data_IF_260219610818
#
_entry.id   IF_260219610818
#
_cell.length_a   1.000
_cell.length_b   1.000
_cell.length_c   1.000
_cell.angle_alpha   90.00
_cell.angle_beta   90.00
_cell.angle_gamma   90.00
#
_symmetry.space_group_name_H-M   'P 1'
#
loop_
_entity.id
_entity.type
_entity.pdbx_description
1 polymer ?
#
# COMPACT_ATOMS: atom_id res chain seq x y z
N UNK A 1 -5.10 -47.07 37.35
CA UNK A 1 -5.37 -46.67 35.72
C UNK A 1 -3.95 -46.30 35.52
N UNK A 2 -2.65 -46.91 34.63
CA UNK A 2 -1.21 -46.32 34.32
C UNK A 2 -1.97 -45.60 33.46
N UNK A 3 -1.17 -44.40 33.08
CA UNK A 3 -1.49 -43.35 32.05
C UNK A 3 -0.21 -44.13 31.03
N UNK A 4 -0.23 -44.84 29.91
CA UNK A 4 0.98 -45.27 29.30
C UNK A 4 1.90 -44.35 29.11
N UNK A 5 2.97 -44.08 29.73
CA UNK A 5 3.72 -43.06 29.61
C UNK A 5 4.27 -43.11 28.16
N UNK A 6 4.32 -44.25 27.16
CA UNK A 6 4.99 -44.03 25.84
C UNK A 6 4.23 -43.49 25.07
N UNK A 7 2.75 -42.58 25.52
CA UNK A 7 2.21 -42.43 24.36
C UNK A 7 2.77 -40.50 24.12
N UNK A 8 3.01 -40.42 25.51
CA UNK A 8 3.70 -38.59 25.69
C UNK A 8 4.55 -38.80 24.95
N UNK A 9 4.87 -38.13 23.54
CA UNK A 9 6.74 -38.22 23.15
C UNK A 9 6.88 -36.78 23.55
N UNK A 10 6.50 -35.42 23.82
CA UNK A 10 6.80 -34.22 24.04
C UNK A 10 5.93 -33.51 25.06
N UNK A 11 6.43 -32.95 26.00
CA UNK A 11 5.90 -31.29 26.76
C UNK A 11 5.42 -30.40 25.92
N UNK A 12 4.02 -29.78 26.28
CA UNK A 12 3.44 -28.69 25.37
C UNK A 12 3.11 -27.43 26.24
N UNK A 13 3.66 -26.29 25.90
CA UNK A 13 3.36 -25.20 27.00
C UNK A 13 2.46 -23.85 26.31
N UNK A 14 1.50 -23.34 26.56
CA UNK A 14 0.62 -22.50 26.42
C UNK A 14 1.22 -20.90 27.16
N UNK A 15 0.61 -20.05 26.84
CA UNK A 15 1.09 -18.64 27.17
C UNK A 15 0.78 -18.19 28.32
N UNK A 16 -0.23 -19.11 29.49
CA UNK A 16 -0.60 -18.91 30.60
C UNK A 16 0.41 -20.05 31.56
N UNK A 17 1.12 -20.57 31.28
CA UNK A 17 2.16 -21.88 32.00
C UNK A 17 3.50 -20.87 32.07
N UNK A 18 3.65 -20.04 31.56
CA UNK A 18 5.12 -19.26 31.69
C UNK A 18 5.05 -17.86 32.26
N UNK A 19 5.94 -17.17 32.89
CA UNK A 19 5.91 -15.49 32.51
C UNK A 19 7.66 -15.33 32.27
N UNK A 20 7.55 -14.15 32.19
CA UNK A 20 8.88 -13.44 31.69
C UNK A 20 9.20 -13.35 33.15
N UNK A 21 11.00 -13.36 33.10
CA UNK A 21 11.49 -12.99 34.73
C UNK A 21 12.09 -11.78 34.41
N UNK A 22 11.32 -10.78 35.51
CA UNK A 22 12.26 -9.37 34.83
C UNK A 22 13.98 -9.03 34.86
N UNK A 23 14.68 -8.62 34.46
CA UNK A 23 16.12 -8.31 34.24
C UNK A 23 16.57 -6.61 34.55
N UNK A 24 17.29 -6.53 34.54
CA UNK A 24 18.16 -5.16 34.74
C UNK A 24 17.97 -4.52 33.53
N UNK A 25 17.12 -3.12 33.34
CA UNK A 25 17.34 -2.35 32.18
C UNK A 25 17.64 -0.83 32.47
N UNK A 26 18.75 -0.42 31.34
CA UNK A 26 18.58 0.55 31.21
C UNK A 26 17.80 1.49 30.44
N UNK A 27 17.23 1.35 29.55
CA UNK A 27 16.28 1.08 28.89
C UNK A 27 14.78 1.68 29.22
N UNK A 28 14.20 3.19 28.81
CA UNK A 28 13.18 2.93 29.59
C UNK A 28 12.23 2.76 28.20
N UNK A 29 10.72 2.05 28.85
CA UNK A 29 9.71 1.89 28.06
C UNK A 29 9.42 2.69 26.66
N UNK A 30 9.44 3.92 26.47
CA UNK A 30 9.23 4.83 25.65
C UNK A 30 10.09 5.18 24.75
N UNK A 31 11.59 4.47 24.84
CA UNK A 31 12.94 4.31 24.06
C UNK A 31 12.37 2.98 23.21
N UNK A 32 12.11 1.72 23.55
CA UNK A 32 12.11 0.85 23.09
C UNK A 32 11.80 0.55 21.81
N UNK A 33 12.13 -0.11 20.90
CA UNK A 33 12.10 -0.53 19.75
C UNK A 33 10.75 -1.20 19.57
N UNK A 34 10.07 -0.93 18.64
CA UNK A 34 8.53 -1.97 18.32
C UNK A 34 9.17 -2.54 16.83
N UNK A 35 10.29 -2.65 16.21
CA UNK A 35 10.63 -2.98 15.06
C UNK A 35 10.57 -4.50 15.07
N UNK A 36 10.04 -5.09 13.58
CA UNK A 36 10.07 -6.94 13.85
C UNK A 36 9.77 -6.64 12.56
N UNK A 37 10.50 -8.17 11.65
CA UNK A 37 10.54 -8.73 10.78
C UNK A 37 8.98 -9.40 10.19
N UNK A 38 8.14 -8.55 9.71
CA UNK A 38 6.66 -9.85 8.88
C UNK A 38 7.47 -11.04 8.18
N UNK A 39 8.71 -10.45 7.00
CA UNK A 39 9.35 -11.46 6.32
C UNK A 39 10.75 -11.05 6.05
N UNK A 40 11.33 -11.06 5.10
CA UNK A 40 12.76 -11.47 4.67
C UNK A 40 12.74 -9.30 4.16
N UNK A 41 12.56 -9.39 3.36
CA UNK A 41 12.30 -7.99 2.97
C UNK A 41 11.47 -6.76 3.67
N UNK A 42 10.41 -7.36 4.33
CA UNK A 42 9.36 -6.87 4.86
C UNK A 42 9.98 -6.26 6.53
N UNK A 43 9.83 -5.34 7.04
CA UNK A 43 10.06 -4.95 8.63
C UNK A 43 8.75 -3.75 8.61
N UNK A 44 8.13 -4.29 10.10
CA UNK A 44 6.74 -3.73 10.52
C UNK A 44 7.24 -2.41 11.53
N UNK A 45 7.03 -1.30 11.74
CA UNK A 45 7.08 -0.39 12.74
C UNK A 45 6.62 -0.71 14.04
N UNK A 46 5.67 -1.52 13.95
CA UNK A 46 4.87 -2.27 15.28
C UNK A 46 5.09 -3.57 14.86
N UNK A 47 4.91 -5.13 16.04
CA UNK A 47 4.53 -6.53 15.12
C UNK A 47 3.63 -7.22 15.64
N UNK A 48 2.55 -5.95 14.67
CA UNK A 48 0.66 -6.75 14.64
C UNK A 48 0.64 -6.83 13.13
N UNK A 49 0.18 -7.85 13.28
CA UNK A 49 -0.66 -8.26 11.69
C UNK A 49 -2.48 -8.77 12.15
N UNK A 50 -3.05 -8.36 11.21
CA UNK A 50 -4.25 -8.49 11.00
C UNK A 50 -4.66 -9.66 10.49
N UNK A 51 -5.56 -10.52 11.08
CA UNK A 51 -5.98 -11.93 10.44
C UNK A 51 -6.45 -11.95 9.13
N UNK A 52 -5.93 -13.06 8.30
CA UNK A 52 -6.85 -12.98 7.61
C UNK A 52 -8.14 -13.74 7.05
N UNK A 53 -9.22 -12.77 7.81
CA UNK A 53 -10.40 -13.34 8.24
C UNK A 53 -11.49 -12.09 7.36
N UNK A 54 -12.44 -12.98 7.54
CA UNK A 54 -13.83 -12.01 6.19
C UNK A 54 -13.88 -11.05 7.16
N UNK A 55 -14.20 -11.24 8.45
CA UNK A 55 -15.04 -10.66 9.80
C UNK A 55 -14.03 -9.94 10.10
N UNK A 56 -13.02 -9.76 9.65
CA UNK A 56 -11.41 -8.73 10.26
C UNK A 56 -10.79 -7.61 10.03
N UNK A 57 -10.27 -8.64 8.40
CA UNK A 57 -9.35 -7.89 6.90
C UNK A 57 -9.78 -7.63 6.05
N UNK A 58 -10.38 -5.98 5.55
CA UNK A 58 -10.87 -5.79 4.36
C UNK A 58 -9.72 -4.46 4.24
N UNK A 59 -10.21 -3.56 3.49
CA UNK A 59 -9.53 -1.96 3.08
C UNK A 59 -9.07 -1.73 4.53
N UNK A 60 -10.76 -1.18 4.81
CA UNK A 60 -10.01 -0.50 5.93
C UNK A 60 -9.50 -0.63 7.34
N UNK A 61 -9.72 -2.29 7.60
CA UNK A 61 -8.92 -2.55 8.82
C UNK A 61 -7.44 -2.67 7.97
N UNK A 62 -7.12 -3.12 6.97
CA UNK A 62 -5.31 -3.51 6.18
C UNK A 62 -4.90 -1.64 6.23
N UNK A 63 -5.67 -0.61 6.26
CA UNK A 63 -5.33 0.67 6.28
C UNK A 63 -5.29 1.48 7.26
N UNK A 64 -5.54 0.73 8.31
CA UNK A 64 -5.68 1.09 10.02
C UNK A 64 -4.20 0.44 10.32
N UNK A 65 -4.42 -1.21 10.22
CA UNK A 65 -3.33 -1.63 10.95
C UNK A 65 -1.95 -0.73 10.15
N UNK A 66 -1.79 -0.86 9.12
CA UNK A 66 -0.50 -0.12 8.30
C UNK A 66 -0.11 1.28 8.77
N UNK A 67 -1.05 2.21 9.16
CA UNK A 67 -0.89 3.76 9.40
C UNK A 67 -0.28 3.03 11.03
N UNK A 68 -0.67 2.26 11.80
CA UNK A 68 -0.38 1.99 13.11
C UNK A 68 0.71 1.04 12.91
N UNK A 69 1.72 1.07 12.25
CA UNK A 69 3.18 0.36 11.82
C UNK A 69 3.05 -1.15 11.88
N UNK A 70 1.89 -1.86 12.17
CA UNK A 70 1.50 -3.30 11.57
C UNK A 70 1.59 -3.50 10.20
N UNK A 71 0.63 -4.39 9.69
CA UNK A 71 -0.05 -4.79 8.15
C UNK A 71 -0.97 -5.33 8.54
N UNK A 72 -2.25 -5.37 7.59
CA UNK A 72 -3.05 -6.72 7.26
C UNK A 72 -3.13 -7.47 6.22
N UNK A 73 -3.41 -8.44 6.15
CA UNK A 73 -3.66 -9.48 5.27
C UNK A 73 -5.36 -9.50 5.33
N UNK A 74 -5.37 -9.09 3.65
CA UNK A 74 -6.72 -9.41 3.19
C UNK A 74 -7.61 -10.77 2.87
N UNK A 75 -8.42 -10.67 3.20
CA UNK A 75 -9.15 -12.60 3.30
C UNK A 75 -9.03 -12.92 1.79
N UNK A 76 -9.43 -14.28 1.46
CA UNK A 76 -9.44 -15.20 0.57
C UNK A 76 -11.23 -15.16 -0.18
N UNK A 77 -12.00 -14.85 1.03
CA UNK A 77 -13.27 -15.51 0.59
C UNK A 77 -13.94 -14.19 0.21
N UNK A 78 -13.56 -14.07 -0.88
CA UNK A 78 -14.14 -12.89 -2.11
C UNK A 78 -13.63 -13.51 -3.62
N UNK A 79 -13.93 -12.86 -4.77
CA UNK A 79 -13.27 -12.68 -5.86
C UNK A 79 -12.26 -12.25 -6.03
N UNK A 80 -11.62 -12.95 -7.21
CA UNK A 80 -10.14 -12.27 -7.77
C UNK A 80 -10.02 -10.98 -7.88
N UNK A 81 -10.89 -10.42 -8.06
CA UNK A 81 -11.05 -9.23 -8.84
C UNK A 81 -11.30 -8.39 -7.45
N UNK A 82 -12.29 -8.69 -6.78
CA UNK A 82 -12.86 -8.21 -5.27
C UNK A 82 -11.56 -7.80 -4.39
N UNK A 83 -10.62 -8.94 -4.23
CA UNK A 83 -9.77 -9.07 -3.65
C UNK A 83 -8.57 -7.86 -4.07
N UNK A 84 -8.16 -7.96 -5.79
CA UNK A 84 -7.14 -7.44 -5.87
C UNK A 84 -8.13 -5.55 -5.63
N UNK A 85 -9.01 -5.38 -6.01
CA UNK A 85 -9.89 -4.10 -5.70
C UNK A 85 -9.36 -3.99 -4.29
N UNK A 86 -9.71 -4.62 -3.28
CA UNK A 86 -9.26 -4.01 -1.99
C UNK A 86 -8.09 -4.17 -1.85
N UNK A 87 -6.83 -4.32 -2.64
CA UNK A 87 -5.73 -4.48 -2.03
C UNK A 87 -5.70 -2.76 -2.66
N UNK A 88 -5.90 -2.90 -4.13
CA UNK A 88 -5.80 -1.45 -4.39
C UNK A 88 -6.03 -0.24 -3.75
N UNK A 89 -7.29 -0.43 -2.85
CA UNK A 89 -7.63 1.03 -2.07
C UNK A 89 -6.72 1.17 -1.25
N UNK A 90 -5.82 -0.30 -0.75
CA UNK A 90 -4.92 0.59 0.54
C UNK A 90 -3.77 0.55 -0.29
N UNK A 91 -3.59 0.47 -1.16
CA UNK A 91 -2.04 0.76 -2.12
C UNK A 91 -2.64 2.50 -2.28
N UNK A 92 -3.89 2.40 -3.13
CA UNK A 92 -4.36 4.43 -3.08
C UNK A 92 -4.20 5.51 -1.85
N UNK A 93 -4.48 4.46 -0.95
CA UNK A 93 -5.20 5.10 0.41
C UNK A 93 -4.68 6.49 1.33
N UNK A 94 -2.80 6.19 0.80
CA UNK A 94 -1.45 6.82 0.85
C UNK A 94 -0.33 6.90 -0.17
N UNK A 95 -0.43 7.53 -0.90
CA UNK A 95 0.56 7.54 -1.70
C UNK A 95 1.92 8.87 -1.28
N UNK A 96 3.11 8.61 -1.14
CA UNK A 96 4.31 9.18 -0.51
C UNK A 96 4.28 10.41 -2.51
N UNK A 97 4.67 9.95 -3.32
CA UNK A 97 4.44 10.75 -4.54
C UNK A 97 3.06 9.86 -5.62
N UNK A 98 2.14 10.09 -5.84
CA UNK A 98 0.96 9.60 -6.85
C UNK A 98 2.24 9.48 -8.23
N UNK A 99 2.29 8.24 -8.80
CA UNK A 99 3.15 8.31 -10.14
C UNK A 99 1.63 7.95 -10.88
N UNK A 100 2.32 8.08 -12.21
CA UNK A 100 1.44 8.48 -13.36
C UNK A 100 -0.43 9.09 -12.82
N UNK A 101 -0.15 9.99 -12.44
CA UNK A 101 -1.28 10.81 -12.29
C UNK A 101 -2.63 11.21 -13.34
N UNK A 102 -3.66 10.82 -12.67
CA UNK A 102 -4.74 11.44 -13.77
C UNK A 102 -4.25 12.65 -14.27
N UNK A 103 -4.09 12.57 -15.75
CA UNK A 103 -3.97 14.03 -16.40
C UNK A 103 -5.14 14.29 -17.52
N UNK A 104 -4.83 15.62 -17.48
CA UNK A 104 -5.55 15.67 -18.80
C UNK A 104 -5.03 16.19 -20.09
N UNK A 105 -5.12 16.13 -21.47
CA UNK A 105 -4.81 17.05 -22.84
C UNK A 105 -5.24 18.04 -22.47
N UNK A 106 -3.77 19.17 -23.09
CA UNK A 106 -4.25 20.66 -23.31
C UNK A 106 -5.58 20.56 -24.50
N UNK A 107 -4.80 19.96 -25.71
CA UNK A 107 -5.73 20.12 -26.51
C UNK A 107 -7.08 19.06 -26.41
N UNK A 108 -8.36 19.16 -26.79
CA UNK A 108 -9.50 18.74 -26.55
C UNK A 108 -10.14 18.41 -25.47
N UNK A 109 -9.28 18.62 -24.27
CA UNK A 109 -10.24 18.53 -22.90
C UNK A 109 -11.10 19.87 -22.67
N UNK A 110 -12.23 19.46 -21.77
CA UNK A 110 -12.68 20.67 -21.74
C UNK A 110 -12.85 20.71 -20.01
N UNK A 111 -13.47 21.58 -19.62
CA UNK A 111 -14.07 21.71 -18.19
C UNK A 111 -14.90 20.55 -17.84
N UNK A 112 -15.72 20.15 -18.84
CA UNK A 112 -16.39 19.01 -18.25
C UNK A 112 -15.62 17.69 -17.64
N UNK A 113 -15.08 17.26 -18.77
CA UNK A 113 -14.20 16.25 -18.43
C UNK A 113 -12.97 16.68 -17.11
N UNK A 114 -12.30 17.69 -17.02
CA UNK A 114 -11.84 18.06 -15.75
C UNK A 114 -12.89 17.71 -14.58
N UNK A 115 -14.14 18.17 -14.21
CA UNK A 115 -15.03 17.53 -12.95
C UNK A 115 -15.16 16.31 -13.09
N UNK A 116 -15.39 15.74 -14.22
CA UNK A 116 -15.35 14.30 -14.46
C UNK A 116 -15.22 13.35 -13.59
N UNK A 117 -13.33 13.35 -14.09
CA UNK A 117 -12.29 13.06 -13.99
C UNK A 117 -11.65 13.31 -12.01
N UNK A 118 -12.32 14.84 -11.90
CA UNK A 118 -12.10 15.08 -9.95
C UNK A 118 -12.86 14.28 -9.39
N UNK A 119 -14.46 13.96 -9.67
CA UNK A 119 -15.44 13.37 -8.92
C UNK A 119 -14.97 11.91 -8.77
N UNK A 120 -14.82 11.40 -10.30
CA UNK A 120 -14.50 9.99 -10.87
C UNK A 120 -13.62 9.42 -9.44
N UNK A 121 -12.49 10.13 -9.29
CA UNK A 121 -11.63 10.04 -8.67
C UNK A 121 -11.11 10.94 -7.36
N UNK A 122 -12.02 10.86 -6.87
CA UNK A 122 -12.25 11.97 -5.98
C UNK A 122 -10.65 12.74 -5.65
N UNK A 123 -10.20 13.46 -6.36
CA UNK A 123 -9.36 14.52 -6.58
C UNK A 123 -9.31 15.85 -6.51
N UNK A 124 -8.62 16.98 -6.61
CA UNK A 124 -9.47 18.18 -6.03
C UNK A 124 -8.62 18.83 -7.66
N UNK A 125 -7.66 18.51 -8.31
CA UNK A 125 -6.80 19.07 -9.41
C UNK A 125 -6.32 18.24 -10.03
N UNK A 126 -5.51 18.18 -10.93
CA UNK A 126 -5.12 17.69 -12.27
C UNK A 126 -3.85 18.31 -13.16
N UNK A 127 -2.83 17.44 -13.19
CA UNK A 127 -2.12 17.69 -13.96
C UNK A 127 -2.19 17.97 -15.23
N UNK A 128 -2.32 19.49 -16.72
CA UNK A 128 -2.63 19.33 -17.58
C UNK A 128 -1.18 19.01 -18.51
N UNK A 129 -1.75 18.18 -19.74
CA UNK A 129 -0.06 17.90 -20.26
C UNK A 129 -0.14 17.76 -22.12
N UNK A 130 0.91 17.83 -22.74
CA UNK A 130 0.88 17.83 -23.67
C UNK A 130 0.60 16.82 -24.64
N UNK A 131 0.81 16.16 -25.74
CA UNK A 131 0.91 14.91 -26.50
C UNK A 131 1.53 13.81 -26.60
N UNK A 132 2.75 14.66 -25.94
CA UNK A 132 4.36 14.17 -25.56
C UNK A 132 4.54 13.75 -24.52
N UNK A 133 3.54 14.86 -23.09
CA UNK A 133 3.37 14.57 -22.07
C UNK A 133 4.68 15.21 -20.83
N UNK A 134 4.95 16.28 -21.31
CA UNK A 134 5.09 17.63 -20.80
C UNK A 134 4.48 18.48 -20.21
N UNK A 135 4.28 18.59 -18.65
CA UNK A 135 3.30 19.63 -18.33
C UNK A 135 3.57 20.63 -18.41
N UNK A 136 2.18 21.19 -18.54
CA UNK A 136 1.81 22.89 -19.64
C UNK A 136 0.75 23.63 -18.47
N UNK A 137 0.14 23.13 -17.45
CA UNK A 137 -0.43 23.57 -16.68
C UNK A 137 -1.27 22.53 -15.58
N UNK A 138 -1.51 23.61 -14.48
CA UNK A 138 -2.89 22.47 -14.10
C UNK A 138 -3.89 22.69 -13.60
N UNK A 139 -5.12 22.01 -13.23
CA UNK A 139 -6.38 22.85 -13.02
C UNK A 139 -6.76 22.49 -11.35
N UNK A 140 -7.44 22.70 -10.99
CA UNK A 140 -8.22 22.52 -9.80
C UNK A 140 -9.42 23.24 -9.45
N UNK A 141 -9.53 22.33 -8.51
CA UNK A 141 -11.41 22.96 -7.74
C UNK A 141 -11.71 24.52 -7.59
N UNK A 142 -10.56 24.93 -7.29
CA UNK A 142 -10.61 26.57 -6.91
C UNK A 142 -10.86 27.54 -8.52
N UNK A 143 -10.23 26.66 -9.36
CA UNK A 143 -9.97 26.85 -11.23
C UNK A 143 -11.58 26.88 -11.49
N UNK A 144 -12.35 25.67 -11.38
CA UNK A 144 -13.66 25.44 -11.93
C UNK A 144 -15.01 25.76 -11.21
N UNK A 145 -14.67 26.22 -9.75
CA UNK A 145 -16.02 26.12 -8.85
C UNK A 145 -16.91 27.36 -9.71
N UNK A 146 -16.52 28.41 -10.29
CA UNK A 146 -17.65 29.51 -10.68
C UNK A 146 -17.67 28.70 -12.12
N UNK A 147 -16.85 28.26 -12.88
CA UNK A 147 -17.69 28.29 -14.49
C UNK A 147 -18.54 27.36 -14.45
N UNK A 148 -19.01 28.03 -15.45
CA UNK A 148 -20.68 27.44 -15.62
C UNK A 148 -20.57 26.85 -17.41
N UNK A 149 -19.49 27.27 -17.64
CA UNK A 149 -20.15 26.88 -19.24
C UNK A 149 -18.75 25.23 -19.33
N UNK A 150 -19.44 24.30 -19.23
CA UNK A 150 -18.84 22.75 -19.42
C UNK A 150 -18.21 22.21 -20.35
N UNK A 151 -18.39 23.53 -21.55
CA UNK A 151 -17.82 23.23 -22.84
C UNK A 151 -16.22 23.66 -22.84
N UNK A 152 -16.21 24.67 -22.54
CA UNK A 152 -14.91 25.52 -22.58
C UNK A 152 -13.83 24.50 -22.10
N UNK A 153 -12.55 24.84 -23.42
CA UNK A 153 -11.65 24.34 -23.28
C UNK A 153 -10.77 24.44 -21.74
N UNK A 154 -9.85 23.52 -21.03
CA UNK A 154 -9.42 23.56 -20.18
C UNK A 154 -8.42 24.69 -20.03
N UNK A 155 -7.37 24.63 -21.53
CA UNK A 155 -6.28 25.58 -21.38
C UNK A 155 -7.00 27.14 -21.09
N UNK A 156 -8.06 27.36 -21.22
CA UNK A 156 -8.57 28.98 -21.12
C UNK A 156 -8.89 29.21 -19.38
N UNK A 157 -8.76 27.92 -18.91
CA UNK A 157 -9.06 27.76 -17.20
C UNK A 157 -7.51 27.31 -16.28
N UNK A 158 -7.14 26.44 -16.91
CA UNK A 158 -6.02 26.43 -16.25
C UNK A 158 -5.10 26.75 -15.76
N UNK A 159 -4.41 26.86 -14.45
CA UNK A 159 -2.71 27.96 -14.04
C UNK A 159 -1.48 27.23 -15.12
N UNK A 160 -0.96 28.00 -16.38
CA UNK A 160 -0.15 28.21 -16.95
C UNK A 160 1.09 28.92 -16.81
N UNK A 161 1.13 29.64 -16.14
CA UNK A 161 2.37 30.63 -15.67
C UNK A 161 2.81 30.46 -14.13
N UNK A 162 4.30 30.25 -14.29
CA UNK A 162 5.00 30.50 -12.64
C UNK A 162 4.48 28.66 -12.11
N UNK A 163 4.18 27.52 -12.45
CA UNK A 163 3.45 26.52 -11.96
C UNK A 163 5.16 25.47 -10.94
N UNK A 164 4.60 26.05 -10.03
CA UNK A 164 5.33 25.28 -9.00
C UNK A 164 5.30 23.62 -9.09
N UNK A 165 7.08 23.29 -9.26
CA UNK A 165 6.72 21.77 -9.73
C UNK A 165 8.36 21.51 -9.25
N UNK A 166 8.39 20.02 -8.93
CA UNK A 166 9.39 19.33 -8.17
C UNK A 166 10.51 19.05 -9.23
N UNK A 167 11.59 18.91 -9.49
CA UNK A 167 12.34 17.58 -9.65
C UNK A 167 12.18 16.16 -9.29
N UNK A 168 13.17 15.06 -9.91
CA UNK A 168 12.63 13.91 -9.77
C UNK A 168 13.55 13.78 -8.94
N UNK A 169 13.05 12.81 -7.91
CA UNK A 169 13.95 12.34 -6.55
C UNK A 169 13.60 13.05 -5.09
N UNK A 170 12.57 13.97 -5.44
CA UNK A 170 12.25 14.86 -4.32
C UNK A 170 11.44 14.22 -2.68
N UNK A 171 12.45 14.43 -2.00
CA UNK A 171 11.92 13.56 -0.64
C UNK A 171 10.58 13.94 -0.61
N UNK A 172 10.08 13.55 0.54
CA UNK A 172 8.59 14.44 0.97
C UNK A 172 8.44 15.17 2.08
N UNK A 173 9.44 14.92 2.93
CA UNK A 173 10.34 16.72 3.59
C UNK A 173 10.41 17.75 2.94
N UNK A 174 11.30 17.77 1.99
CA UNK A 174 11.13 18.91 1.10
C UNK A 174 9.89 19.14 -0.06
N UNK A 175 9.31 18.43 -0.58
CA UNK A 175 8.03 18.60 -1.07
C UNK A 175 7.20 18.98 -0.13
N UNK A 176 7.01 18.68 1.06
CA UNK A 176 6.51 19.95 2.42
C UNK A 176 6.68 20.89 2.23
N UNK A 177 8.10 21.88 2.34
CA UNK A 177 8.73 22.91 2.55
C UNK A 177 8.09 23.32 0.87
N UNK A 178 8.28 23.01 0.04
CA UNK A 178 7.60 23.96 -1.08
C UNK A 178 6.13 24.23 -1.18
N UNK A 179 5.45 23.13 -0.89
CA UNK A 179 4.37 23.43 -0.39
C UNK A 179 3.51 24.57 0.21
N UNK A 180 4.17 24.32 1.25
CA UNK A 180 4.06 25.79 2.42
C UNK A 180 4.82 27.24 2.03
N UNK A 181 5.36 26.92 1.66
CA UNK A 181 6.34 27.97 0.82
C UNK A 181 5.71 28.59 -0.11
N UNK A 182 4.79 28.01 -1.01
CA UNK A 182 4.14 28.59 -2.05
C UNK A 182 2.61 28.73 -1.78
N UNK A 183 2.18 28.03 -1.00
CA UNK A 183 0.78 28.24 -0.14
C UNK A 183 0.00 27.53 -0.96
N UNK A 184 0.54 26.22 -1.72
CA UNK A 184 -0.05 25.53 -2.92
C UNK A 184 -0.70 23.80 -2.59
N UNK A 185 -1.37 22.90 -2.91
CA UNK A 185 -2.23 21.88 -2.63
C UNK A 185 -1.67 20.53 -3.32
N UNK A 186 -0.90 21.16 -4.46
CA UNK A 186 -0.56 20.09 -5.32
C UNK A 186 0.73 20.49 -5.82
N UNK A 187 1.69 19.62 -6.32
CA UNK A 187 3.33 19.55 -6.65
C UNK A 187 3.30 18.87 -7.57
N UNK A 188 3.36 18.83 -8.76
CA UNK A 188 3.93 17.68 -10.24
C UNK A 188 5.50 17.84 -10.17
N UNK A 189 5.63 16.83 -10.31
CA UNK A 189 6.72 16.40 -10.41
C UNK A 189 7.37 15.74 -11.74
N UNK A 190 8.27 16.51 -12.10
CA UNK A 190 8.61 16.02 -13.32
C UNK A 190 10.42 15.74 -13.73
N UNK A 191 10.87 15.30 -15.13
CA UNK A 191 12.07 14.89 -14.74
C UNK A 191 12.67 16.27 -15.51
N UNK A 192 14.03 15.79 -16.32
CA UNK A 192 15.04 16.94 -16.88
C UNK A 192 13.89 17.48 -17.81
N UNK A 193 13.52 16.77 -18.74
CA UNK A 193 12.72 17.03 -20.05
C UNK A 193 11.36 17.68 -20.07
N UNK A 194 11.14 18.23 -18.02
CA UNK A 194 9.73 18.51 -18.24
C UNK A 194 8.48 17.70 -18.64
N UNK A 195 8.87 16.49 -18.55
CA UNK A 195 7.75 15.27 -18.57
C UNK A 195 7.23 14.68 -17.38
N UNK A 196 5.53 14.80 -17.23
CA UNK A 196 5.69 14.60 -15.49
C UNK A 196 5.65 13.38 -15.45
N UNK A 197 6.33 12.87 -14.27
CA UNK A 197 6.26 11.72 -13.73
C UNK A 197 5.44 11.24 -12.29
N UNK A 198 4.74 12.58 -11.65
CA UNK A 198 4.20 12.30 -10.36
C UNK A 198 3.72 12.99 -9.99
N UNK A 199 2.96 13.40 -8.69
CA UNK A 199 2.33 13.92 -8.13
C UNK A 199 2.14 14.02 -6.69
N UNK A 200 2.98 15.15 -5.63
CA UNK A 200 2.36 15.02 -4.43
C UNK A 200 1.74 15.76 -3.79
N UNK A 201 0.91 15.68 -3.28
CA UNK A 201 -0.51 16.09 -2.61
C UNK A 201 0.09 16.82 -0.84
N UNK A 202 -0.57 18.27 -0.22
CA UNK A 202 -0.52 17.95 0.22
C UNK A 202 -1.29 17.33 1.61
N UNK A 203 -2.18 17.08 1.11
CA UNK A 203 -3.08 16.00 2.13
C UNK A 203 -2.31 14.33 2.41
N UNK A 204 -1.32 14.22 1.66
CA UNK A 204 -0.67 13.01 2.01
C UNK A 204 0.48 13.28 3.17
N UNK A 205 0.94 14.54 2.78
CA UNK A 205 2.07 15.55 3.86
C UNK A 205 1.11 15.37 5.15
N UNK A 206 -0.10 15.55 5.29
CA UNK A 206 -1.20 15.58 6.61
C UNK A 206 -0.98 14.22 7.07
N UNK A 207 -1.23 13.23 6.50
CA UNK A 207 -1.61 11.89 6.64
C UNK A 207 -0.17 11.72 7.23
N UNK A 208 1.05 12.00 6.63
CA UNK A 208 2.73 11.12 7.37
C UNK A 208 2.52 12.11 8.94
N UNK A 209 2.35 13.03 9.03
CA UNK A 209 2.37 13.70 10.30
C UNK A 209 1.58 13.04 10.91
N UNK A 210 0.28 12.83 11.27
CA UNK A 210 -0.75 12.04 11.39
C UNK A 210 -0.69 10.73 11.95
N UNK A 211 0.17 10.24 10.84
CA UNK A 211 0.98 9.09 11.13
C UNK A 211 2.04 8.57 10.96
N UNK A 212 2.99 9.03 11.75
CA UNK A 212 4.42 8.95 11.63
C UNK A 212 5.30 7.79 11.77
N UNK A 213 4.44 6.67 12.10
CA UNK A 213 5.05 5.22 12.05
C UNK A 213 4.37 4.58 11.02
N UNK A 214 3.23 4.97 10.38
CA UNK A 214 2.74 3.78 9.42
C UNK A 214 3.91 3.13 8.51
N UNK A 215 3.42 1.54 8.50
CA UNK A 215 4.12 0.68 7.46
C UNK A 215 4.21 0.88 6.18
N UNK A 216 4.99 1.71 5.20
CA UNK A 216 5.17 1.82 3.85
C UNK A 216 5.97 1.43 3.31
N UNK A 217 5.77 1.19 2.14
CA UNK A 217 6.83 0.92 0.68
C UNK A 217 7.54 1.98 0.22
N UNK A 218 8.93 1.63 -0.95
CA UNK A 218 9.80 2.58 -0.90
C UNK A 218 9.30 3.56 -2.14
N UNK A 219 7.80 3.37 -2.34
CA UNK A 219 6.91 4.39 -2.63
C UNK A 219 6.09 5.48 -1.91
N UNK A 220 6.55 4.98 -0.82
CA UNK A 220 5.96 5.93 0.69
C UNK A 220 3.88 5.18 0.52
N UNK A 221 3.45 4.14 -0.43
CA UNK A 221 2.18 3.34 0.15
C UNK A 221 2.10 2.82 1.43
N UNK A 222 0.86 2.60 2.18
CA UNK A 222 0.82 1.67 2.77
C UNK A 222 0.97 0.22 1.92
N UNK A 223 1.75 -0.49 2.87
CA UNK A 223 1.84 -1.75 2.80
C UNK A 223 0.70 -2.91 3.00
N UNK A 224 0.17 -3.85 2.68
CA UNK A 224 -0.67 -4.97 2.54
C UNK A 224 -0.29 -6.40 2.15
N UNK A 225 -0.27 -7.27 2.56
CA UNK A 225 -0.27 -8.65 2.29
C UNK A 225 -2.04 -8.65 2.22
N UNK A 226 -2.03 -10.12 1.19
CA UNK A 226 -2.72 -10.91 0.71
C UNK A 226 -2.84 -12.22 0.92
N UNK A 227 -4.21 -13.14 1.57
CA UNK A 227 -4.42 -14.48 1.34
C UNK A 227 -4.22 -15.51 0.01
N UNK A 228 -3.94 -16.34 -0.32
CA UNK A 228 -4.52 -17.48 -0.88
C UNK A 228 -4.85 -18.71 -0.71
N UNK A 229 -5.47 -19.37 -1.34
CA UNK A 229 -5.74 -21.23 -0.62
C UNK A 229 -4.65 -21.86 -1.80
N UNK A 230 -4.72 -23.29 -1.81
CA UNK A 230 -4.14 -23.97 -2.32
C UNK A 230 -5.06 -24.79 -3.29
N UNK A 231 -5.76 -23.94 -4.30
CA UNK A 231 -6.46 -24.69 -5.30
C UNK A 231 -6.12 -24.38 -6.69
N UNK A 232 -6.87 -24.82 -7.24
CA UNK A 232 -6.24 -24.76 -8.79
C UNK A 232 -6.42 -22.95 -9.56
N UNK A 233 -6.78 -22.18 -9.11
CA UNK A 233 -6.99 -20.56 -9.09
C UNK A 233 -5.59 -19.94 -8.40
N UNK A 234 -5.08 -20.54 -7.49
CA UNK A 234 -4.12 -20.03 -6.78
C UNK A 234 -3.19 -19.12 -7.25
N UNK A 235 -2.42 -19.26 -8.55
CA UNK A 235 -1.43 -18.75 -9.36
C UNK A 235 -2.40 -17.40 -10.20
N UNK A 236 -3.19 -17.73 -10.70
CA UNK A 236 -4.01 -16.43 -10.83
C UNK A 236 -4.55 -15.50 -10.02
N UNK A 237 -5.09 -15.68 -8.83
CA UNK A 237 -5.25 -15.02 -7.99
C UNK A 237 -4.16 -14.19 -7.21
N UNK A 238 -2.35 -15.06 -6.85
CA UNK A 238 -1.43 -14.29 -6.78
C UNK A 238 -0.84 -13.20 -7.97
N UNK A 239 -1.35 -13.60 -9.14
CA UNK A 239 -0.90 -12.73 -10.46
C UNK A 239 -1.49 -11.72 -9.88
N UNK A 240 -2.95 -11.40 -9.72
CA UNK A 240 -3.68 -10.50 -9.46
C UNK A 240 -3.56 -9.82 -8.49
N UNK A 241 -3.11 -10.46 -7.08
CA UNK A 241 -2.53 -9.64 -6.24
C UNK A 241 -1.37 -8.73 -6.50
N UNK A 242 -0.91 -9.38 -7.13
CA UNK A 242 0.63 -8.85 -7.43
C UNK A 242 0.76 -7.82 -7.95
N UNK A 243 -0.50 -8.01 -9.05
CA UNK A 243 -0.49 -6.77 -9.87
C UNK A 243 -0.77 -6.01 -9.37
N UNK A 244 -1.98 -5.78 -8.40
CA UNK A 244 -2.78 -4.70 -7.84
C UNK A 244 -1.63 -4.18 -6.71
N UNK A 245 -0.48 -4.51 -6.68
CA UNK A 245 0.73 -3.90 -5.40
C UNK A 245 0.74 -4.55 -4.34
N UNK A 246 0.03 -6.29 -3.61
CA UNK A 246 0.24 -6.65 -2.75
C UNK A 246 1.80 -6.63 -2.40
N UNK A 247 2.12 -6.49 -1.41
CA UNK A 247 3.67 -6.63 -0.93
C UNK A 247 4.15 -7.97 -0.40
N UNK A 248 2.93 -8.51 0.49
CA UNK A 248 3.43 -10.40 0.48
C UNK A 248 2.32 -10.88 0.21
N UNK A 249 2.15 -12.24 -0.43
CA UNK A 249 1.39 -13.15 -0.27
C UNK A 249 1.23 -14.49 0.88
N UNK A 250 0.46 -14.72 1.59
CA UNK A 250 0.28 -15.67 2.29
C UNK A 250 -0.55 -16.71 1.56
N UNK A 251 0.18 -17.75 1.85
CA UNK A 251 -0.30 -19.08 1.02
C UNK A 251 -0.78 -20.02 2.54
N UNK A 252 -2.05 -19.45 2.83
CA UNK A 252 -3.33 -19.67 3.69
C UNK A 252 -4.11 -21.25 4.35
N UNK A 253 -3.46 -22.08 4.64
CA UNK A 253 -3.96 -23.73 4.71
C UNK A 253 -4.24 -23.76 6.49
N UNK A 254 -5.14 -25.01 6.56
CA UNK A 254 -4.87 -25.42 7.88
C UNK A 254 -3.48 -25.92 7.91
N UNK A 255 -2.94 -26.92 7.16
CA UNK A 255 -1.63 -27.67 6.93
C UNK A 255 -1.29 -27.44 6.22
N UNK A 256 0.32 -26.52 6.65
CA UNK A 256 1.27 -26.16 5.78
C UNK A 256 2.42 -27.26 5.24
N UNK A 257 2.23 -27.99 5.74
CA UNK A 257 3.15 -29.27 5.67
C UNK A 257 2.63 -30.14 4.72
N UNK A 258 2.01 -30.17 3.67
CA UNK A 258 1.90 -30.47 2.68
C UNK A 258 2.43 -30.47 1.35
N UNK A 259 2.58 -31.55 0.68
CA UNK A 259 2.50 -31.61 -0.96
C UNK A 259 2.50 -30.96 -1.60
N UNK A 260 0.74 -30.00 -2.17
CA UNK A 260 0.36 -29.39 -2.17
C UNK A 260 0.90 -28.02 -2.09
N UNK A 261 1.17 -27.78 -0.76
CA UNK A 261 1.79 -26.46 -0.46
C UNK A 261 3.25 -26.05 -0.89
N UNK A 262 3.85 -27.12 -0.80
CA UNK A 262 5.45 -27.05 -1.49
C UNK A 262 5.13 -27.20 -3.07
N UNK A 263 4.48 -27.64 -3.55
CA UNK A 263 4.36 -27.14 -5.28
C UNK A 263 3.23 -26.23 -5.49
N UNK A 264 2.80 -25.92 -4.64
CA UNK A 264 2.38 -24.37 -4.93
C UNK A 264 3.68 -23.61 -4.93
N UNK A 265 4.16 -23.33 -3.85
CA UNK A 265 4.83 -22.53 -3.76
C UNK A 265 6.37 -22.21 -4.48
N UNK A 266 6.62 -23.44 -4.75
CA UNK A 266 7.85 -23.58 -5.96
C UNK A 266 7.55 -23.12 -7.51
N UNK A 267 5.87 -23.86 -7.25
CA UNK A 267 5.15 -23.14 -8.59
C UNK A 267 5.61 -21.51 -9.01
N UNK A 268 4.82 -20.81 -7.36
CA UNK A 268 4.66 -19.46 -7.54
C UNK A 268 6.17 -18.90 -7.51
N UNK A 269 6.90 -19.40 -6.80
CA UNK A 269 8.41 -19.01 -6.68
C UNK A 269 8.87 -19.12 -8.60
N UNK A 270 8.64 -19.86 -9.28
CA UNK A 270 9.23 -19.90 -10.71
C UNK A 270 8.47 -19.16 -11.50
N UNK A 271 7.17 -18.81 -11.64
CA UNK A 271 6.67 -18.43 -12.37
C UNK A 271 5.73 -16.91 -12.07
N UNK A 272 6.21 -16.05 -10.70
CA UNK A 272 6.40 -14.67 -10.15
C UNK A 272 7.85 -14.38 -10.35
N UNK A 273 8.03 -13.70 -11.12
CA UNK A 273 9.81 -12.87 -11.53
C UNK A 273 9.73 -11.88 -10.24
N UNK A 274 8.69 -10.60 -10.39
CA UNK A 274 8.21 -9.89 -9.11
C UNK A 274 9.11 -10.23 -7.63
N UNK A 275 9.64 -9.15 -7.48
CA UNK A 275 10.09 -8.82 -5.94
C UNK A 275 8.76 -9.11 -4.76
N UNK A 276 8.32 -9.73 -4.58
CA UNK A 276 7.05 -10.08 -3.62
C UNK A 276 7.26 -11.57 -2.89
N UNK A 277 7.28 -10.75 -1.14
CA UNK A 277 7.37 -11.74 -0.45
C UNK A 277 6.16 -12.82 -0.56
N UNK A 278 6.76 -13.98 0.05
CA UNK A 278 5.76 -15.56 0.10
C UNK A 278 5.56 -16.03 1.53
N UNK A 279 4.88 -16.14 2.56
CA UNK A 279 4.67 -16.33 3.47
C UNK A 279 3.76 -17.40 3.57
N UNK A 280 4.09 -18.76 4.12
CA UNK A 280 3.72 -20.07 4.12
C UNK A 280 3.13 -20.63 5.79
N UNK A 281 1.82 -21.01 5.42
CA UNK A 281 1.30 -21.34 6.72
C UNK A 281 0.66 -22.51 6.55
N UNK A 282 -0.10 -22.94 7.70
CA UNK A 282 0.05 -23.11 9.08
C UNK A 282 1.06 -24.41 9.62
N UNK A 283 1.89 -23.95 10.18
CA UNK A 283 2.93 -25.25 11.01
C UNK A 283 3.02 -25.52 12.67
N UNK A 284 3.07 -26.31 12.72
CA UNK A 284 3.75 -26.41 14.53
C UNK A 284 4.76 -27.24 14.97
N UNK A 285 5.27 -27.59 13.73
CA UNK A 285 7.17 -28.59 13.71
C UNK A 285 8.18 -27.99 12.91
N UNK A 286 9.31 -28.04 13.77
CA UNK A 286 10.55 -27.47 13.09
C UNK A 286 10.83 -28.56 11.51
N UNK A 287 10.22 -29.94 11.28
CA UNK A 287 10.20 -30.45 10.46
C UNK A 287 9.65 -29.80 8.84
N UNK A 288 8.33 -29.13 9.38
CA UNK A 288 7.71 -28.39 8.31
C UNK A 288 8.34 -26.90 8.02
N UNK A 289 9.27 -26.29 8.59
CA UNK A 289 9.84 -24.96 8.73
C UNK A 289 10.90 -25.19 7.36
#
# INVERSE_FOLDING_TARGET
MSFNSERVIKEGLTYDDVLLVPAYSEILPREVTLKAKFSRNIELNTPVVSAAMDTVTESRMAIAMARQGGIGVIHKNMSIEQQAKEVRKVKRSENGMIQDPVTLQVEGSTVADAQRLMAENRIGGIPVIDITGHLVGIVTNRDLRFEKEFGKPIRDVMTTQNIIKAASGITLKEAELILQKHKIEKLPVTNENNKLIGLVTYKDIVKLKQYPNSCKDKFGRLRVAAAIGVTGDAEKRATALINAGADAIIIDTAHGHSKGVIDLLKKLKKDIKEEVDMIVGNIATPAAA
#
